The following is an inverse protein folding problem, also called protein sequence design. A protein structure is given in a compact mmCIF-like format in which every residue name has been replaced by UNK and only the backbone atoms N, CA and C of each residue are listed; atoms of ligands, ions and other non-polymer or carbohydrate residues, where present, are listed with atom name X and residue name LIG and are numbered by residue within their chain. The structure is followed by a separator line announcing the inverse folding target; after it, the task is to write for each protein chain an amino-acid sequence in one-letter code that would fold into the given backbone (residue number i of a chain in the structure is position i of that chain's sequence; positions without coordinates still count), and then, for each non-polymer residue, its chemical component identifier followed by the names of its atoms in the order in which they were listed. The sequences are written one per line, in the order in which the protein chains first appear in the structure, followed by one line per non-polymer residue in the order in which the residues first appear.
data_IF_006529547128
#
_entry.id   IF_006529547128
#
_cell.length_a   1.000
_cell.length_b   1.000
_cell.length_c   1.000
_cell.angle_alpha   90.00
_cell.angle_beta   90.00
_cell.angle_gamma   90.00
#
_symmetry.space_group_name_H-M   'P 1'
#
loop_
_entity.id
_entity.type
_entity.pdbx_description
1 polymer ?
#
# COMPACT_ATOMS: atom_id res chain seq x y z
N UNK A 1 -20.96 -4.62 -12.91
CA UNK A 1 -22.05 -3.65 -12.26
C UNK A 1 -22.60 -3.63 -10.88
N UNK A 2 -22.65 -2.39 -10.32
CA UNK A 2 -23.00 -2.19 -8.93
C UNK A 2 -24.70 -2.92 -8.97
N UNK A 3 -24.50 -4.01 -7.85
CA UNK A 3 -26.33 -3.74 -7.39
C UNK A 3 -26.68 -3.52 -6.05
N UNK A 4 -27.94 -2.48 -6.39
CA UNK A 4 -27.71 -1.59 -5.07
C UNK A 4 -29.88 -1.66 -4.56
N UNK A 5 -29.12 -2.61 -3.12
CA UNK A 5 -30.56 -2.97 -2.75
C UNK A 5 -31.18 -2.07 -1.17
N UNK A 6 -32.36 -1.09 -1.08
CA UNK A 6 -32.63 -0.44 -0.72
C UNK A 6 -32.89 -1.36 0.76
N UNK A 7 -32.87 -1.04 2.54
CA UNK A 7 -33.08 -1.84 3.96
C UNK A 7 -33.62 -1.03 4.06
N UNK A 8 -34.10 0.47 3.91
CA UNK A 8 -34.56 1.23 4.30
C UNK A 8 -35.16 2.83 4.16
N UNK A 9 -35.51 3.76 4.64
CA UNK A 9 -35.77 4.90 3.61
C UNK A 9 -35.02 6.02 2.97
N UNK A 10 -33.62 5.73 4.05
CA UNK A 10 -32.61 6.32 3.39
C UNK A 10 -31.45 5.12 3.46
N UNK A 11 -31.68 4.01 3.78
CA UNK A 11 -30.60 3.31 3.66
C UNK A 11 -30.17 2.33 2.56
N UNK A 12 -29.31 2.43 2.05
CA UNK A 12 -29.11 1.32 0.73
C UNK A 12 -27.45 0.68 0.76
N UNK A 13 -27.67 -1.04 0.32
CA UNK A 13 -26.83 -1.75 0.59
C UNK A 13 -26.49 -1.76 -1.43
N UNK A 14 -25.11 -1.18 -1.64
CA UNK A 14 -24.42 -1.23 -2.67
C UNK A 14 -23.55 -2.08 -2.86
N UNK A 15 -24.17 -3.19 -3.69
CA UNK A 15 -23.01 -4.42 -3.88
C UNK A 15 -22.13 -4.26 -5.21
N UNK A 16 -20.92 -4.66 -5.20
CA UNK A 16 -20.05 -4.19 -6.14
C UNK A 16 -19.21 -5.50 -6.67
N UNK A 17 -19.32 -5.96 -8.08
CA UNK A 17 -18.51 -7.16 -8.75
C UNK A 17 -17.38 -7.15 -9.43
N UNK A 18 -16.26 -7.28 -9.16
CA UNK A 18 -14.78 -7.20 -9.80
C UNK A 18 -14.55 -8.79 -10.40
N UNK A 19 -15.35 -9.41 -11.45
CA UNK A 19 -15.07 -10.72 -12.21
C UNK A 19 -15.31 -11.93 -10.79
N UNK A 20 -14.33 -13.03 -11.37
CA UNK A 20 -14.16 -14.00 -10.86
C UNK A 20 -12.45 -14.36 -10.31
N UNK A 21 -12.23 -15.15 -9.15
CA UNK A 21 -11.53 -15.44 -8.77
C UNK A 21 -11.02 -16.92 -9.21
N UNK A 22 -9.53 -17.50 -9.25
CA UNK A 22 -9.07 -18.52 -9.85
C UNK A 22 -10.04 -19.41 -9.56
N UNK A 23 -10.43 -19.64 -8.24
CA UNK A 23 -10.91 -20.68 -7.89
C UNK A 23 -12.67 -20.95 -8.43
N UNK A 24 -13.24 -19.66 -9.00
CA UNK A 24 -14.43 -19.49 -9.66
C UNK A 24 -15.44 -18.94 -8.54
N UNK A 25 -15.11 -18.22 -7.58
CA UNK A 25 -15.86 -17.43 -6.88
C UNK A 25 -15.92 -15.88 -7.46
N UNK A 26 -17.28 -15.72 -6.98
CA UNK A 26 -17.33 -14.22 -7.60
C UNK A 26 -16.78 -12.94 -6.49
N UNK A 27 -15.94 -12.23 -6.98
CA UNK A 27 -15.03 -11.30 -5.90
C UNK A 27 -16.16 -10.33 -6.19
N UNK A 28 -16.79 -10.38 -4.69
CA UNK A 28 -18.08 -9.01 -4.38
C UNK A 28 -17.53 -8.32 -2.90
N UNK A 29 -18.01 -7.04 -3.26
CA UNK A 29 -17.92 -5.95 -1.72
C UNK A 29 -18.87 -5.57 -1.65
N UNK A 30 -19.63 -6.21 -0.58
CA UNK A 30 -20.71 -4.33 -0.15
C UNK A 30 -20.44 -3.80 0.45
N UNK A 31 -21.70 -2.59 0.72
CA UNK A 31 -20.82 -1.43 1.27
C UNK A 31 -22.62 -0.51 1.72
N UNK A 32 -22.58 -0.85 3.07
CA UNK A 32 -23.96 0.37 3.04
C UNK A 32 -23.63 1.43 3.39
N UNK A 33 -24.77 2.32 2.88
CA UNK A 33 -24.56 3.63 2.63
C UNK A 33 -25.94 4.42 3.47
N UNK A 34 -25.32 5.73 4.04
CA UNK A 34 -26.84 6.17 4.54
C UNK A 34 -26.65 7.54 3.97
N UNK A 35 -28.01 8.05 3.03
CA UNK A 35 -28.32 9.40 2.21
C UNK A 35 -28.65 10.00 3.43
N UNK A 36 -27.72 11.46 3.11
CA UNK A 36 -27.98 12.76 4.37
C UNK A 36 -28.96 13.09 4.36
N UNK A 37 -29.45 13.57 5.07
CA UNK A 37 -30.97 14.24 5.49
C UNK A 37 -30.99 15.88 4.15
N UNK A 38 -30.15 16.50 4.40
CA UNK A 38 -29.28 17.07 3.29
C UNK A 38 -30.36 17.38 1.76
N UNK A 39 -29.87 16.17 1.69
CA UNK A 39 -30.55 15.39 -0.36
C UNK A 39 -31.81 15.23 -0.29
N UNK A 40 -32.73 15.88 -0.94
CA UNK A 40 -34.25 15.94 -0.96
C UNK A 40 -34.70 14.93 -1.91
N UNK A 41 -35.89 13.80 -1.18
CA UNK A 41 -36.82 13.11 -1.75
C UNK A 41 -36.30 12.90 -2.94
N UNK A 42 -36.55 13.75 -4.16
CA UNK A 42 -36.29 13.50 -5.52
C UNK A 42 -34.96 13.04 -5.78
N UNK A 43 -33.98 13.61 -5.00
CA UNK A 43 -32.52 13.57 -5.73
C UNK A 43 -31.87 11.81 -4.88
N UNK A 44 -32.35 11.60 -3.86
CA UNK A 44 -32.00 10.72 -3.63
C UNK A 44 -31.61 8.88 -3.94
N UNK A 45 -32.56 8.66 -5.25
CA UNK A 45 -31.75 7.48 -6.21
C UNK A 45 -30.76 8.30 -6.69
N UNK A 46 -30.34 9.33 -7.74
CA UNK A 46 -29.22 9.78 -8.10
C UNK A 46 -28.33 9.89 -7.38
N UNK A 47 -28.27 10.41 -6.15
CA UNK A 47 -27.06 10.42 -5.06
C UNK A 47 -26.87 8.53 -4.78
N UNK A 48 -27.57 8.08 -4.74
CA UNK A 48 -27.08 6.53 -4.57
C UNK A 48 -26.43 5.93 -5.80
N UNK A 49 -26.81 6.26 -7.07
CA UNK A 49 -26.53 5.85 -8.08
C UNK A 49 -25.05 6.31 -8.37
N UNK A 50 -24.81 8.11 -7.94
CA UNK A 50 -23.45 8.19 -8.15
C UNK A 50 -22.28 7.73 -6.96
N UNK A 51 -23.09 7.06 -5.75
CA UNK A 51 -22.02 6.77 -4.49
C UNK A 51 -22.20 5.00 -5.18
N UNK A 52 -23.03 4.76 -5.95
CA UNK A 52 -22.51 3.40 -6.97
C UNK A 52 -21.39 3.04 -7.68
N UNK A 53 -21.91 3.93 -8.42
CA UNK A 53 -20.31 4.20 -9.78
C UNK A 53 -18.83 4.91 -9.03
N UNK A 54 -19.35 6.09 -8.07
CA UNK A 54 -18.07 6.24 -7.79
C UNK A 54 -17.34 4.87 -6.73
N UNK A 55 -18.23 3.94 -6.01
CA UNK A 55 -17.66 2.92 -5.45
C UNK A 55 -17.04 1.62 -6.26
N UNK A 56 -17.92 1.64 -7.62
CA UNK A 56 -17.51 0.95 -8.87
C UNK A 56 -16.36 1.50 -9.26
N UNK A 57 -15.34 2.53 -9.57
CA UNK A 57 -14.68 3.02 -9.63
C UNK A 57 -13.44 2.86 -9.08
N UNK A 58 -13.82 2.51 -7.73
CA UNK A 58 -12.74 2.64 -6.80
C UNK A 58 -12.88 1.38 -6.72
N UNK A 59 -13.41 0.31 -6.94
CA UNK A 59 -13.40 -0.94 -6.59
C UNK A 59 -12.78 -1.60 -7.70
N UNK A 60 -12.78 -1.00 -9.47
CA UNK A 60 -11.66 -1.56 -10.49
C UNK A 60 -10.42 -0.89 -10.61
N UNK A 61 -10.01 -0.04 -9.55
CA UNK A 61 -8.65 0.87 -9.43
C UNK A 61 -8.21 0.66 -8.64
N UNK A 62 -8.49 -0.89 -7.64
CA UNK A 62 -7.37 -1.29 -6.99
C UNK A 62 -8.40 -1.89 -5.57
N UNK A 63 -9.47 -1.56 -5.43
CA UNK A 63 -10.06 -2.76 -4.36
C UNK A 63 -9.92 -4.08 -4.38
N UNK A 64 -8.93 -4.35 -4.82
CA UNK A 64 -8.39 -5.85 -4.96
C UNK A 64 -8.69 -6.68 -3.60
N UNK A 65 -9.14 -8.10 -3.17
CA UNK A 65 -8.87 -7.95 -1.65
C UNK A 65 -7.73 -8.33 -1.07
N UNK A 66 -6.45 -8.52 -2.23
CA UNK A 66 -5.41 -8.15 -2.16
C UNK A 66 -4.82 -6.77 -1.27
N UNK A 67 -5.32 -5.60 -1.58
CA UNK A 67 -5.15 -4.48 -0.61
C UNK A 67 -5.61 -4.80 0.74
N UNK A 68 -6.56 -5.62 1.42
CA UNK A 68 -6.77 -5.68 2.84
C UNK A 68 -5.61 -6.47 3.17
N UNK A 69 -4.41 -7.20 2.46
CA UNK A 69 -3.47 -8.22 2.79
C UNK A 69 -2.43 -6.66 3.45
N UNK A 70 -1.67 -7.16 4.43
CA UNK A 70 -0.89 -6.53 5.46
C UNK A 70 0.47 -6.28 4.42
N UNK A 71 1.34 -5.27 4.79
CA UNK A 71 2.62 -5.06 3.98
C UNK A 71 3.89 -6.48 4.34
N UNK A 72 3.62 -6.66 5.77
CA UNK A 72 4.46 -8.09 5.66
C UNK A 72 4.06 -9.48 4.94
N UNK A 73 2.54 -9.63 4.58
CA UNK A 73 2.06 -10.88 4.12
C UNK A 73 2.45 -10.89 2.40
N UNK A 74 2.34 -9.24 1.74
CA UNK A 74 3.06 -9.38 0.54
C UNK A 74 4.31 -9.16 -0.03
N UNK A 75 5.16 -8.54 0.93
CA UNK A 75 6.25 -8.18 1.09
C UNK A 75 7.25 -10.07 1.11
N UNK A 76 6.93 -10.28 1.72
CA UNK A 76 7.49 -12.31 1.47
C UNK A 76 6.52 -12.69 0.74
N UNK A 77 5.78 -12.73 0.04
CA UNK A 77 4.87 -13.33 -1.30
C UNK A 77 6.13 -12.36 -2.11
N UNK A 78 6.37 -11.37 -2.21
CA UNK A 78 6.88 -10.30 -3.32
C UNK A 78 8.32 -11.43 -3.25
N UNK A 79 9.20 -11.65 -2.23
CA UNK A 79 10.55 -11.95 -2.06
C UNK A 79 10.56 -13.72 -2.59
N UNK A 80 9.70 -14.22 -2.35
CA UNK A 80 9.76 -15.49 -2.89
C UNK A 80 9.46 -15.46 -4.17
N UNK A 81 8.42 -14.70 -4.76
CA UNK A 81 8.50 -14.48 -6.69
C UNK A 81 9.64 -13.97 -7.30
N UNK A 82 10.82 -13.65 -6.68
CA UNK A 82 12.02 -12.83 -6.90
C UNK A 82 13.30 -14.26 -7.78
N UNK A 83 12.80 -14.37 -8.96
CA UNK A 83 13.94 -15.20 -9.33
C UNK A 83 15.15 -14.21 -10.27
N UNK A 84 15.08 -13.14 -10.76
CA UNK A 84 15.85 -12.09 -11.24
C UNK A 84 16.84 -11.39 -10.28
N UNK A 85 16.94 -12.10 -8.98
CA UNK A 85 18.01 -11.07 -8.39
C UNK A 85 19.11 -12.16 -8.02
N UNK A 86 20.31 -11.78 -7.51
CA UNK A 86 20.87 -12.21 -7.31
C UNK A 86 20.78 -13.21 -5.93
N UNK A 87 21.00 -14.46 -5.16
CA UNK A 87 21.39 -14.44 -3.86
C UNK A 87 21.59 -13.76 -2.81
N UNK A 88 22.52 -13.10 -3.35
CA UNK A 88 23.04 -11.63 -2.13
C UNK A 88 21.95 -10.94 -2.32
N UNK A 89 21.75 -10.21 -3.00
CA UNK A 89 20.23 -8.91 -3.42
C UNK A 89 19.61 -10.06 -2.26
N UNK A 90 18.62 -11.04 -2.39
CA UNK A 90 17.71 -11.52 -2.20
C UNK A 90 17.83 -11.61 -0.58
N UNK A 91 19.13 -12.22 0.38
CA UNK A 91 19.01 -12.41 1.16
C UNK A 91 19.59 -10.66 2.10
N UNK A 92 20.06 -9.39 1.34
CA UNK A 92 19.83 -8.55 1.38
C UNK A 92 18.48 -7.62 1.82
N UNK A 93 17.65 -7.91 1.21
CA UNK A 93 15.79 -7.69 0.91
C UNK A 93 15.47 -8.31 2.04
N UNK A 94 15.34 -9.66 2.48
CA UNK A 94 15.34 -10.45 3.27
C UNK A 94 15.42 -9.70 4.44
N UNK A 95 16.44 -9.11 5.34
CA UNK A 95 17.26 -8.90 5.81
C UNK A 95 16.93 -7.36 6.42
N UNK A 96 16.41 -6.96 5.19
CA UNK A 96 16.50 -5.05 5.38
C UNK A 96 14.65 -4.95 5.38
N UNK A 97 13.97 -6.31 4.97
CA UNK A 97 12.05 -6.06 4.99
C UNK A 97 11.91 -7.06 6.67
N UNK A 98 12.63 -7.73 7.15
CA UNK A 98 12.51 -8.17 8.79
C UNK A 98 13.06 -7.12 9.54
N UNK A 99 14.08 -6.04 9.57
CA UNK A 99 14.20 -5.02 10.34
C UNK A 99 12.84 -4.07 10.53
N UNK A 100 11.84 -3.81 9.10
CA UNK A 100 11.13 -2.61 8.64
C UNK A 100 9.64 -3.42 9.13
N UNK A 101 9.49 -4.89 9.40
CA UNK A 101 8.42 -5.19 9.83
C UNK A 101 7.77 -5.13 11.16
N UNK A 102 8.61 -5.15 11.97
CA UNK A 102 7.97 -4.98 13.48
C UNK A 102 7.39 -3.00 13.59
N UNK A 103 7.61 -2.25 12.51
CA UNK A 103 7.27 -0.89 12.54
C UNK A 103 5.83 -0.84 11.53
N UNK A 104 5.38 -1.53 10.51
CA UNK A 104 5.29 -1.47 9.11
C UNK A 104 4.36 -2.67 9.00
N UNK A 105 4.87 -3.91 8.94
CA UNK A 105 4.35 -4.89 8.73
C UNK A 105 2.82 -5.17 8.59
N UNK A 106 2.23 -4.98 10.23
CA UNK A 106 0.96 -5.24 10.10
C UNK A 106 0.17 -4.13 9.56
N UNK A 107 0.71 -3.17 8.63
CA UNK A 107 -0.45 -2.19 8.24
C UNK A 107 -0.95 -2.77 6.93
N UNK A 108 -2.20 -2.79 6.87
CA UNK A 108 -2.69 -2.99 4.86
C UNK A 108 -2.21 -2.09 4.52
N UNK A 109 -2.29 -2.93 3.24
CA UNK A 109 -1.44 -2.28 1.78
C UNK A 109 -2.08 -0.66 1.56
N UNK A 110 -3.19 -1.19 1.66
CA UNK A 110 -4.33 0.25 1.20
C UNK A 110 -4.18 0.99 1.98
N UNK A 111 -3.64 0.82 3.32
CA UNK A 111 -3.91 1.98 4.48
C UNK A 111 -2.50 2.16 4.76
N UNK A 112 -1.45 2.07 4.27
CA UNK A 112 -0.22 2.44 4.30
C UNK A 112 -0.02 4.02 3.28
N UNK A 113 0.38 4.84 4.51
CA UNK A 113 0.73 6.27 4.03
C UNK A 113 2.31 6.58 4.14
N UNK A 114 2.60 7.62 3.80
CA UNK A 114 3.45 8.30 3.65
C UNK A 114 3.96 8.57 4.90
N UNK A 115 3.35 9.31 5.79
CA UNK A 115 3.28 9.41 7.90
C UNK A 115 3.87 8.24 8.38
N UNK A 116 3.64 6.98 8.20
CA UNK A 116 3.88 6.04 8.12
C UNK A 116 5.25 5.51 7.71
N UNK A 117 5.54 5.66 6.62
CA UNK A 117 7.39 5.79 6.72
C UNK A 117 8.20 6.64 7.21
N UNK A 118 7.84 7.39 6.95
CA UNK A 118 8.38 9.03 7.90
C UNK A 118 8.27 8.07 9.63
N UNK A 119 7.64 8.00 9.88
CA UNK A 119 7.81 7.64 11.39
C UNK A 119 8.63 6.38 11.46
N UNK A 120 8.81 5.47 10.66
CA UNK A 120 9.29 4.47 10.56
C UNK A 120 11.19 5.02 10.13
N UNK A 121 11.28 5.61 9.33
CA UNK A 121 12.74 6.00 9.12
C UNK A 121 12.94 7.16 10.27
N UNK A 122 12.26 8.02 11.30
CA UNK A 122 12.75 8.63 12.07
C UNK A 122 13.09 7.25 13.25
N UNK A 123 12.55 6.16 13.18
CA UNK A 123 12.37 4.64 14.23
C UNK A 123 13.88 4.39 14.24
N UNK A 124 14.14 4.05 12.67
CA UNK A 124 15.50 3.64 12.18
C UNK A 124 16.76 4.76 12.24
N UNK A 125 16.72 5.83 12.46
CA UNK A 125 17.62 6.75 12.20
C UNK A 125 17.98 6.71 14.44
N UNK A 126 17.16 6.63 14.89
CA UNK A 126 17.32 6.67 16.21
C UNK A 126 18.17 4.85 16.73
N UNK A 127 18.15 3.97 16.14
CA UNK A 127 18.41 2.85 16.69
C UNK A 127 20.13 2.80 16.09
N UNK A 128 20.13 1.96 16.95
CA UNK A 128 22.13 1.76 17.49
C UNK A 128 22.46 0.50 16.98
N UNK A 129 23.51 -0.10 16.29
CA UNK A 129 24.09 -0.73 15.80
C UNK A 129 24.89 -1.11 16.66
N UNK A 130 25.85 -2.70 17.37
CA UNK A 130 26.72 -2.25 18.50
C UNK A 130 27.62 -0.98 18.43
N UNK A 131 26.55 -0.25 19.01
CA UNK A 131 26.86 1.02 19.73
C UNK A 131 26.67 2.32 19.12
N UNK A 132 27.05 2.46 17.90
CA UNK A 132 27.18 3.05 16.75
C UNK A 132 25.40 3.59 16.07
N UNK A 133 24.65 4.61 16.09
CA UNK A 133 23.95 4.68 15.17
C UNK A 133 23.86 4.29 13.50
N UNK A 134 22.94 4.15 13.32
CA UNK A 134 22.25 3.90 11.65
C UNK A 134 22.86 5.07 10.83
N UNK A 135 23.81 4.91 9.86
CA UNK A 135 24.08 5.94 9.05
C UNK A 135 22.99 6.33 8.02
N UNK A 136 22.41 7.30 7.42
CA UNK A 136 21.49 7.96 6.72
C UNK A 136 21.89 7.16 5.15
N UNK A 137 22.51 6.54 4.95
CA UNK A 137 22.64 6.00 3.33
C UNK A 137 22.22 4.38 3.76
N UNK A 138 22.00 3.86 5.23
CA UNK A 138 21.71 2.42 5.62
C UNK A 138 20.36 2.67 5.55
N UNK A 139 19.42 3.98 6.46
CA UNK A 139 18.37 4.09 6.26
C UNK A 139 17.21 4.68 4.85
N UNK A 140 18.45 5.07 4.06
CA UNK A 140 17.85 5.44 2.60
C UNK A 140 17.47 3.79 1.66
N UNK A 141 18.80 2.93 2.18
CA UNK A 141 18.40 1.45 1.16
C UNK A 141 17.39 0.62 2.08
N UNK A 142 17.17 1.11 3.19
CA UNK A 142 15.72 0.25 3.93
C UNK A 142 14.93 1.12 3.14
N UNK A 143 14.32 2.05 2.82
CA UNK A 143 13.39 2.88 2.22
C UNK A 143 13.23 2.56 1.17
N UNK A 144 14.45 2.33 0.04
CA UNK A 144 14.55 1.80 -1.53
C UNK A 144 13.90 0.02 -1.36
N UNK A 145 14.29 -0.62 -0.45
CA UNK A 145 13.32 -2.02 -0.08
C UNK A 145 12.14 -1.71 -0.39
N UNK A 146 11.70 -1.07 0.67
CA UNK A 146 10.07 -0.62 0.88
C UNK A 146 9.79 -0.55 -0.25
N UNK A 147 10.15 0.74 -1.21
CA UNK A 147 9.57 1.15 -2.08
C UNK A 147 9.59 0.15 -3.41
N UNK A 148 10.83 -0.60 -3.78
CA UNK A 148 10.31 -1.57 -4.42
C UNK A 148 9.20 -2.67 -4.55
N UNK A 149 9.20 -3.01 -3.02
CA UNK A 149 7.78 -3.74 -2.93
C UNK A 149 6.49 -3.28 -3.13
N UNK A 150 6.31 -2.06 -2.82
CA UNK A 150 5.21 -0.90 -2.91
C UNK A 150 5.46 -0.44 -4.45
N UNK A 151 6.09 -0.35 -4.91
CA UNK A 151 5.88 -0.52 -6.27
C UNK A 151 5.39 -1.91 -7.04
N UNK A 152 6.03 -2.62 -6.78
CA UNK A 152 5.43 -4.09 -7.42
C UNK A 152 4.15 -3.91 -6.90
N UNK A 153 3.27 -3.94 -5.71
CA UNK A 153 2.21 -3.85 -5.00
C UNK A 153 1.32 -2.84 -6.03
N UNK A 154 1.95 -1.55 -6.38
CA UNK A 154 1.33 -0.78 -7.64
C UNK A 154 1.05 -1.14 -8.93
N UNK A 155 2.17 -1.65 -9.59
CA UNK A 155 2.13 -2.73 -10.82
C UNK A 155 1.11 -3.25 -10.77
N UNK A 156 0.70 -4.43 -9.90
CA UNK A 156 -0.28 -5.18 -9.49
C UNK A 156 -1.49 -4.95 -9.27
N UNK A 157 -1.87 -3.34 -9.41
CA UNK A 157 -2.87 -2.51 -9.14
C UNK A 157 -3.33 -2.74 -7.56
N UNK A 158 -2.75 -3.59 -6.80
CA UNK A 158 -2.91 -4.02 -5.32
C UNK A 158 -3.29 -2.65 -4.52
N UNK A 159 -2.19 -1.24 -4.66
CA UNK A 159 -2.79 0.13 -4.52
C UNK A 159 -2.40 1.27 -5.51
N UNK A 160 -3.39 2.29 -5.81
CA UNK A 160 -3.32 3.00 -6.37
C UNK A 160 -1.72 4.03 -6.66
N UNK A 161 -1.07 4.45 -5.64
CA UNK A 161 0.01 5.21 -5.32
C UNK A 161 0.87 4.54 -4.52
N UNK A 162 2.53 4.84 -4.81
CA UNK A 162 3.34 4.26 -4.14
C UNK A 162 3.89 5.77 -2.80
N UNK A 163 3.55 5.58 -1.65
CA UNK A 163 3.83 6.66 -0.42
C UNK A 163 5.28 6.11 -0.17
N UNK A 164 5.96 5.82 -0.41
CA UNK A 164 7.53 5.83 -0.31
C UNK A 164 8.24 6.73 -1.25
N UNK A 165 7.84 6.47 -2.42
CA UNK A 165 7.93 8.14 -3.46
C UNK A 165 7.68 9.17 -3.38
N UNK A 166 6.52 9.36 -1.97
CA UNK A 166 5.88 10.80 -1.43
C UNK A 166 6.88 11.51 -0.53
N UNK A 167 7.91 10.26 -0.02
CA UNK A 167 9.27 10.90 1.03
C UNK A 167 10.08 11.83 0.00
N UNK A 168 10.26 13.21 0.91
CA UNK A 168 11.71 13.67 0.47
C UNK A 168 12.65 13.36 1.27
N UNK A 169 13.91 12.80 0.67
CA UNK A 169 14.88 12.02 1.69
C UNK A 169 16.28 13.28 1.35
N UNK A 170 16.79 13.83 2.63
CA UNK A 170 17.68 14.39 2.55
C UNK A 170 18.60 14.03 1.65
N UNK A 171 19.21 15.07 0.78
CA UNK A 171 20.43 14.21 -0.48
C UNK A 171 21.56 13.99 0.85
N UNK A 172 21.92 12.33 0.33
CA UNK A 172 23.60 11.68 0.54
C UNK A 172 24.13 12.68 0.38
N UNK A 173 24.60 13.39 1.01
CA UNK A 173 26.49 13.78 1.00
C UNK A 173 27.23 13.07 0.02
N UNK A 174 27.47 13.80 -1.13
CA UNK A 174 28.24 12.15 -1.84
C UNK A 174 29.83 12.77 -1.19
N UNK A 175 30.19 12.50 -0.10
CA UNK A 175 32.07 12.47 -0.64
C UNK A 175 32.17 11.85 -1.83
N UNK A 176 32.81 13.02 -2.68
CA UNK A 176 33.86 13.37 -3.72
C UNK A 176 35.12 12.47 -2.62
N UNK A 177 35.37 10.86 -3.38
CA UNK A 177 36.55 10.33 -3.08
C UNK A 177 37.76 10.82 -3.99
N UNK A 178 38.39 11.42 -3.75
CA UNK A 178 39.78 11.99 -4.12
C UNK A 178 40.58 11.07 -4.60
N UNK A 179 40.32 10.41 -5.99
CA UNK A 179 41.49 9.15 -6.51
C UNK A 179 42.83 9.89 -5.96
N UNK A 180 43.80 9.27 -5.52
CA UNK A 180 45.11 9.62 -5.65
C UNK A 180 45.69 9.56 -6.96
N UNK A 181 46.45 10.39 -7.22
CA UNK A 181 47.05 10.58 -8.73
C UNK A 181 48.10 9.56 -8.59
N UNK A 182 48.85 8.78 -9.11
CA UNK A 182 50.20 8.78 -8.95
C UNK A 182 51.07 9.47 -10.00
#
# INVERSE_FOLDING_TARGET
MASIKQLSDRKYKITISNGYRTDGRKICKAKTIQVPDSVPKRGVEQYVYHEAERLERLFKQGYSEDGEMTFETYARGWLERQTKYAPGTIAFYRRSLETVFPEIGAIKLNRLRPIALENLLAKLRKRTYRGKSIKEKTVQKYLTVVSAVLSDAKRNEIIEKNPARMIDLPGAECKTQEIPTM
#
